data_IF_013300964907
#
_entry.id   IF_013300964907
#
_cell.length_a   1.000
_cell.length_b   1.000
_cell.length_c   1.000
_cell.angle_alpha   90.00
_cell.angle_beta   90.00
_cell.angle_gamma   90.00
#
_symmetry.space_group_name_H-M   'P 1'
#
loop_
_entity.id
_entity.type
_entity.pdbx_description
1 polymer ?
#
# COMPACT_ATOMS: atom_id res chain seq x y z
N UNK A 1 -20.74 -7.09 24.24
CA UNK A 1 -19.40 -7.45 23.90
C UNK A 1 -19.43 -9.13 23.49
N UNK A 2 -18.88 -9.45 22.41
CA UNK A 2 -18.63 -11.04 21.77
C UNK A 2 -17.72 -11.22 22.97
N UNK A 3 -18.01 -12.41 23.92
CA UNK A 3 -16.87 -12.93 24.71
C UNK A 3 -15.51 -14.16 24.13
N UNK A 4 -15.48 -13.78 22.41
CA UNK A 4 -14.12 -13.84 21.76
C UNK A 4 -13.02 -13.15 21.99
N UNK A 5 -12.25 -14.09 22.25
CA UNK A 5 -10.80 -13.33 22.69
C UNK A 5 -10.22 -12.97 21.45
N UNK A 6 -9.48 -11.82 21.48
CA UNK A 6 -8.94 -11.38 20.07
C UNK A 6 -7.46 -12.04 20.01
N UNK A 7 -7.26 -12.45 18.64
CA UNK A 7 -6.06 -13.62 18.25
C UNK A 7 -6.49 -14.67 18.05
N UNK A 8 -5.82 -15.40 17.20
CA UNK A 8 -5.82 -16.76 17.26
C UNK A 8 -6.87 -17.43 16.22
N UNK A 9 -7.01 -18.84 15.73
CA UNK A 9 -7.84 -19.14 14.94
C UNK A 9 -9.43 -19.03 15.09
N UNK A 10 -9.77 -19.09 16.66
CA UNK A 10 -10.91 -18.67 16.47
C UNK A 10 -11.31 -17.44 15.89
N UNK A 11 -10.53 -16.29 16.41
CA UNK A 11 -10.71 -15.12 16.17
C UNK A 11 -11.14 -14.97 14.61
N UNK A 12 -9.77 -15.47 13.89
CA UNK A 12 -9.63 -15.32 12.37
C UNK A 12 -11.38 -16.10 11.97
N UNK A 13 -11.69 -17.05 12.41
CA UNK A 13 -13.31 -17.48 12.04
C UNK A 13 -13.98 -16.85 12.24
N UNK A 14 -14.66 -16.26 13.22
CA UNK A 14 -15.21 -15.05 13.38
C UNK A 14 -15.24 -14.45 12.70
N UNK A 15 -14.16 -13.51 12.53
CA UNK A 15 -13.61 -12.81 11.58
C UNK A 15 -14.67 -12.97 10.25
N UNK A 16 -14.03 -14.50 9.44
CA UNK A 16 -14.15 -14.97 8.07
C UNK A 16 -16.00 -14.72 8.06
N UNK A 17 -17.00 -15.70 9.20
CA UNK A 17 -18.03 -15.70 9.19
C UNK A 17 -18.76 -14.30 9.25
N UNK A 18 -18.29 -13.02 9.70
CA UNK A 18 -18.83 -11.72 9.74
C UNK A 18 -18.46 -11.38 8.21
N UNK A 19 -17.83 -11.28 7.73
CA UNK A 19 -17.29 -11.07 6.47
C UNK A 19 -18.30 -11.81 5.35
N UNK A 20 -18.57 -13.32 5.32
CA UNK A 20 -19.54 -14.20 4.83
C UNK A 20 -20.97 -13.26 4.71
N UNK A 21 -21.15 -13.51 5.58
CA UNK A 21 -22.71 -12.88 6.55
C UNK A 21 -23.21 -11.59 5.64
N UNK A 22 -21.88 -10.79 5.71
CA UNK A 22 -22.20 -9.16 5.46
C UNK A 22 -22.47 -9.76 3.59
N UNK A 23 -21.36 -10.20 2.72
CA UNK A 23 -21.68 -10.60 1.37
C UNK A 23 -23.01 -11.60 1.40
N UNK A 24 -23.64 -12.39 1.98
CA UNK A 24 -24.78 -13.36 1.84
C UNK A 24 -25.66 -12.22 2.23
N UNK A 25 -25.83 -11.42 2.80
CA UNK A 25 -26.94 -10.13 2.65
C UNK A 25 -27.47 -9.66 1.88
N UNK A 26 -26.18 -9.17 0.83
CA UNK A 26 -26.64 -8.74 -0.19
C UNK A 26 -26.50 -9.39 -1.18
N UNK A 27 -26.23 -10.57 -1.25
CA UNK A 27 -25.79 -11.25 -2.61
C UNK A 27 -27.36 -11.66 -3.61
N UNK A 28 -28.28 -11.47 -2.99
CA UNK A 28 -29.63 -11.55 -3.55
C UNK A 28 -29.88 -10.05 -4.56
N UNK A 29 -29.39 -9.13 -4.23
CA UNK A 29 -29.40 -7.97 -4.71
C UNK A 29 -28.55 -7.94 -5.67
N UNK A 30 -27.83 -8.69 -5.84
CA UNK A 30 -26.73 -8.18 -6.95
C UNK A 30 -27.10 -7.92 -8.37
N UNK A 31 -26.67 -7.22 -9.29
CA UNK A 31 -26.92 -7.19 -10.88
C UNK A 31 -25.76 -7.67 -11.90
N UNK A 32 -26.17 -8.14 -12.44
CA UNK A 32 -24.77 -8.38 -13.62
C UNK A 32 -24.48 -6.85 -14.06
N UNK A 33 -22.95 -6.89 -14.54
CA UNK A 33 -23.06 -5.64 -15.73
C UNK A 33 -23.06 -6.28 -16.42
N UNK A 34 -23.64 -4.92 -16.93
CA UNK A 34 -24.42 -5.58 -18.52
C UNK A 34 -23.39 -4.79 -19.74
N UNK A 35 -21.95 -4.90 -19.69
CA UNK A 35 -20.95 -4.35 -20.37
C UNK A 35 -19.87 -5.35 -20.23
N UNK A 36 -19.58 -5.54 -21.78
CA UNK A 36 -18.84 -7.00 -22.24
C UNK A 36 -17.07 -6.66 -22.44
N UNK A 37 -17.23 -4.92 -22.19
CA UNK A 37 -15.99 -4.51 -22.51
C UNK A 37 -14.84 -4.40 -21.27
N UNK A 38 -13.89 -4.58 -21.37
CA UNK A 38 -12.85 -4.36 -20.08
C UNK A 38 -11.83 -3.84 -21.11
N UNK A 39 -11.54 -2.66 -20.90
CA UNK A 39 -10.32 -1.64 -20.88
C UNK A 39 -9.10 -1.57 -19.64
N UNK A 40 -7.87 -1.22 -19.98
CA UNK A 40 -7.15 -1.35 -18.97
C UNK A 40 -6.06 -0.25 -19.60
N UNK A 41 -5.48 0.57 -18.07
CA UNK A 41 -4.37 1.17 -18.51
C UNK A 41 -3.17 0.94 -17.29
N UNK A 42 -2.24 1.40 -17.54
CA UNK A 42 -1.09 1.11 -16.74
C UNK A 42 -0.45 2.54 -16.99
N UNK A 43 0.24 3.13 -15.73
CA UNK A 43 0.79 4.61 -15.32
C UNK A 43 2.08 4.22 -14.45
N UNK A 44 3.01 4.61 -14.74
CA UNK A 44 4.25 4.75 -13.71
C UNK A 44 4.33 6.06 -13.32
N UNK A 45 4.45 6.44 -11.89
CA UNK A 45 4.13 7.12 -11.19
C UNK A 45 6.28 7.20 -10.06
N UNK A 46 6.74 7.87 -9.78
CA UNK A 46 7.90 8.04 -9.88
C UNK A 46 7.65 8.05 -7.93
N UNK A 47 8.73 7.57 -7.26
CA UNK A 47 8.95 7.55 -5.65
C UNK A 47 10.51 7.78 -5.13
N UNK A 48 10.55 8.35 -4.61
CA UNK A 48 12.16 8.93 -3.85
C UNK A 48 12.34 7.81 -2.40
N UNK A 49 12.96 7.35 -2.61
CA UNK A 49 13.64 6.55 -1.44
C UNK A 49 14.33 7.38 -0.67
N UNK A 50 14.17 6.77 0.89
CA UNK A 50 14.92 7.36 1.85
C UNK A 50 16.08 6.60 1.67
N UNK A 51 17.36 6.77 1.23
CA UNK A 51 18.42 6.20 1.43
C UNK A 51 19.04 7.15 2.44
N UNK A 52 20.26 5.60 3.35
CA UNK A 52 20.90 6.38 4.42
C UNK A 52 22.03 6.93 3.31
N UNK A 53 22.90 7.58 4.24
CA UNK A 53 24.53 8.28 3.73
C UNK A 53 25.45 6.99 3.92
N UNK A 54 26.48 6.89 3.10
CA UNK A 54 27.67 5.43 3.38
C UNK A 54 27.58 5.42 4.88
N UNK A 55 27.62 6.48 5.85
CA UNK A 55 28.01 5.96 7.20
C UNK A 55 27.15 5.54 8.07
N UNK A 56 25.41 6.51 7.73
CA UNK A 56 24.48 5.92 8.72
C UNK A 56 24.71 4.31 7.72
N UNK A 57 24.26 3.92 6.84
CA UNK A 57 24.52 2.45 6.16
C UNK A 57 25.73 1.81 6.26
N UNK A 58 26.97 1.90 6.80
CA UNK A 58 28.49 1.31 7.64
C UNK A 58 27.92 1.01 9.00
N UNK A 59 26.71 2.04 9.75
CA UNK A 59 26.47 1.84 11.16
C UNK A 59 25.36 1.07 11.09
N UNK A 60 24.44 0.83 10.37
CA UNK A 60 23.05 -0.13 10.15
C UNK A 60 23.56 -1.14 9.61
N UNK A 61 24.92 -1.99 8.84
CA UNK A 61 25.66 -3.16 8.82
C UNK A 61 25.84 -3.73 9.87
N UNK A 62 26.66 -2.58 10.86
CA UNK A 62 27.19 -3.34 12.12
C UNK A 62 25.85 -3.38 13.48
N UNK A 63 24.55 -2.82 12.98
CA UNK A 63 23.66 -3.00 14.17
C UNK A 63 22.57 -3.94 13.55
N UNK A 64 22.62 -4.38 12.00
CA UNK A 64 22.01 -6.01 11.54
C UNK A 64 22.67 -7.17 12.24
N UNK A 65 23.94 -6.97 12.12
CA UNK A 65 25.45 -7.98 12.27
C UNK A 65 24.72 -8.42 13.94
N UNK A 66 24.78 -7.25 14.67
CA UNK A 66 24.40 -7.79 16.23
C UNK A 66 23.16 -8.24 16.64
N UNK A 67 21.90 -7.53 15.67
CA UNK A 67 20.54 -8.33 15.70
C UNK A 67 20.56 -9.38 15.30
N UNK A 68 21.07 -10.31 13.91
CA UNK A 68 21.61 -11.49 13.81
C UNK A 68 22.11 -12.54 14.95
N UNK A 69 22.78 -11.93 15.97
CA UNK A 69 23.88 -12.41 16.51
C UNK A 69 23.37 -12.81 17.70
N UNK A 70 21.72 -12.04 17.85
CA UNK A 70 20.82 -12.64 18.92
C UNK A 70 21.39 -11.10 20.25
N UNK A 71 21.92 -10.16 19.60
CA UNK A 71 22.36 -9.37 20.86
C UNK A 71 21.88 -7.91 20.91
N UNK A 72 21.92 -7.43 22.53
CA UNK A 72 21.07 -6.52 22.57
C UNK A 72 21.41 -4.82 21.88
N UNK A 73 20.55 -4.65 20.71
CA UNK A 73 20.60 -3.05 19.83
C UNK A 73 19.55 -2.10 20.50
N UNK A 74 19.28 -2.12 21.59
CA UNK A 74 18.17 -0.85 22.31
C UNK A 74 19.11 0.39 22.74
N UNK A 75 20.80 -0.15 22.56
CA UNK A 75 21.21 1.40 22.95
C UNK A 75 21.78 1.87 21.53
N UNK A 76 21.23 0.92 20.07
CA UNK A 76 22.22 1.60 19.24
C UNK A 76 21.37 2.55 18.60
N UNK A 77 21.97 3.31 17.36
CA UNK A 77 21.90 4.66 16.72
C UNK A 77 20.31 4.68 16.19
N UNK A 78 19.98 3.54 15.45
CA UNK A 78 19.26 2.91 15.22
C UNK A 78 18.34 2.09 15.75
N UNK A 79 16.80 2.15 15.21
CA UNK A 79 16.33 0.04 15.59
C UNK A 79 16.66 -0.45 14.76
N UNK A 80 15.65 -1.63 14.61
CA UNK A 80 15.98 -2.18 13.44
C UNK A 80 15.02 -2.04 12.33
N UNK A 81 13.86 -1.24 12.62
CA UNK A 81 13.10 -1.00 11.34
C UNK A 81 13.62 -0.03 10.80
N UNK A 82 14.37 0.66 11.15
CA UNK A 82 15.52 1.89 9.96
C UNK A 82 16.32 1.41 9.83
N UNK A 83 16.93 0.37 10.34
CA UNK A 83 18.34 -0.24 10.03
C UNK A 83 18.10 -0.93 8.77
N UNK A 84 16.61 -1.92 8.51
CA UNK A 84 16.60 -2.52 7.79
C UNK A 84 15.98 -1.57 6.18
N UNK A 85 15.10 -0.45 6.42
CA UNK A 85 15.09 0.23 5.63
C UNK A 85 16.45 0.89 4.90
N UNK A 86 17.77 1.66 5.46
CA UNK A 86 19.02 1.75 4.91
C UNK A 86 19.55 0.80 4.17
N UNK A 87 19.00 -0.19 4.32
CA UNK A 87 19.96 -1.63 3.89
C UNK A 87 19.32 -2.36 2.35
N UNK A 88 17.56 -1.98 2.83
CA UNK A 88 17.37 -2.13 1.57
C UNK A 88 17.32 -1.33 0.49
N UNK A 89 17.65 0.04 0.90
CA UNK A 89 17.68 0.79 0.05
C UNK A 89 19.20 1.26 -0.42
N UNK A 90 19.89 0.52 0.17
CA UNK A 90 21.45 0.75 -0.35
C UNK A 90 21.74 0.67 -1.61
N UNK A 91 21.37 -0.06 -2.18
CA UNK A 91 21.69 -0.37 -3.91
C UNK A 91 20.50 0.28 -5.03
N UNK A 92 19.78 0.69 -4.19
CA UNK A 92 18.28 0.93 -5.00
C UNK A 92 18.57 2.43 -5.99
N UNK A 93 18.73 3.13 -6.73
CA UNK A 93 18.37 4.33 -7.18
C UNK A 93 17.68 5.07 -6.49
N UNK A 94 17.83 6.23 -5.92
CA UNK A 94 17.07 7.03 -5.23
C UNK A 94 16.00 7.85 -5.65
N UNK A 95 15.53 7.40 -7.13
CA UNK A 95 13.89 7.36 -7.26
C UNK A 95 13.86 6.38 -8.23
N UNK A 96 12.67 5.50 -7.78
CA UNK A 96 12.44 4.64 -8.49
C UNK A 96 10.96 4.77 -8.87
N UNK A 97 10.07 3.60 -10.23
CA UNK A 97 9.24 3.68 -10.96
C UNK A 97 8.02 2.90 -10.12
N UNK A 98 6.84 3.33 -9.67
CA UNK A 98 6.22 2.37 -9.27
C UNK A 98 5.18 2.13 -10.45
N UNK A 99 4.36 1.08 -10.80
CA UNK A 99 3.49 0.63 -11.95
C UNK A 99 1.80 0.49 -11.42
N UNK A 100 1.39 1.54 -11.65
CA UNK A 100 -0.39 1.86 -11.47
C UNK A 100 -1.27 1.46 -12.14
N UNK A 101 -1.80 0.09 -11.99
CA UNK A 101 -2.68 -0.16 -13.17
C UNK A 101 -4.09 0.05 -12.65
N UNK A 102 -5.04 0.36 -13.42
CA UNK A 102 -6.47 0.45 -13.62
C UNK A 102 -6.97 -0.28 -14.97
N UNK A 103 -8.37 -1.08 -14.38
CA UNK A 103 -9.01 -2.12 -15.17
C UNK A 103 -10.43 -1.59 -14.85
N UNK A 104 -10.75 -1.63 -15.87
CA UNK A 104 -12.55 -0.40 -15.79
C UNK A 104 -13.10 -1.64 -16.92
N UNK A 105 -14.60 -1.55 -16.44
CA UNK A 105 -15.99 -2.30 -17.47
C UNK A 105 -17.33 -1.33 -16.64
N UNK A 106 -18.16 -1.46 -17.65
CA UNK A 106 -19.31 -0.43 -17.13
C UNK A 106 -18.86 0.83 -16.44
N UNK A 107 -19.56 0.64 -15.16
CA UNK A 107 -19.81 1.58 -14.09
C UNK A 107 -18.73 1.11 -12.83
N UNK A 108 -17.74 -0.05 -13.23
CA UNK A 108 -16.83 0.03 -12.30
C UNK A 108 -15.50 -0.40 -13.03
N UNK A 109 -14.71 -0.23 -11.55
CA UNK A 109 -12.78 -0.04 -11.80
C UNK A 109 -12.24 -0.43 -10.79
N UNK A 110 -11.13 -1.37 -10.97
CA UNK A 110 -10.18 -1.84 -10.06
C UNK A 110 -8.90 -1.36 -9.91
N UNK A 111 -7.95 -0.48 -8.78
CA UNK A 111 -6.70 0.18 -9.18
C UNK A 111 -5.81 -0.55 -8.29
N UNK A 112 -5.10 -1.55 -9.49
CA UNK A 112 -3.96 -1.71 -8.96
C UNK A 112 -2.74 -1.27 -8.44
N UNK A 113 -2.66 -0.84 -6.85
CA UNK A 113 -1.24 -0.02 -6.66
C UNK A 113 -0.08 -1.67 -6.08
N UNK A 114 0.97 -0.91 -6.34
CA UNK A 114 2.41 -1.77 -5.99
C UNK A 114 2.58 -2.18 -4.20
N UNK A 115 1.55 -1.65 -3.38
CA UNK A 115 1.77 -1.46 -2.25
C UNK A 115 0.97 -1.64 -1.09
N UNK A 116 1.29 -0.74 0.09
CA UNK A 116 0.28 -0.68 1.26
C UNK A 116 0.01 0.37 1.36
N UNK A 117 -1.15 1.01 1.01
CA UNK A 117 -1.24 2.91 0.95
C UNK A 117 -2.12 2.61 2.27
N UNK A 118 -1.37 4.22 2.70
CA UNK A 118 -2.57 4.47 3.53
C UNK A 118 -4.71 4.72 3.30
N UNK A 119 -5.15 4.49 4.24
CA UNK A 119 -6.72 4.40 4.04
C UNK A 119 -6.88 5.71 3.56
N UNK A 120 -6.70 6.83 3.57
CA UNK A 120 -7.08 8.29 2.87
C UNK A 120 -6.56 8.11 1.13
N UNK A 121 -5.96 7.32 1.13
CA UNK A 121 -5.28 7.41 -0.45
C UNK A 121 -6.33 6.50 -1.32
N UNK A 122 -6.84 5.59 -0.61
CA UNK A 122 -7.66 4.61 -1.20
C UNK A 122 -9.23 5.34 -1.30
N UNK A 123 -9.60 6.31 -0.24
CA UNK A 123 -10.89 7.42 -0.55
C UNK A 123 -10.65 8.42 -1.08
N UNK A 124 -9.51 9.34 -1.27
CA UNK A 124 -9.11 10.09 -2.19
C UNK A 124 -9.47 9.77 -3.63
N UNK A 125 -9.35 8.34 -4.30
CA UNK A 125 -9.13 7.71 -5.22
C UNK A 125 -10.46 7.76 -5.46
N UNK A 126 -11.33 6.77 -4.39
CA UNK A 126 -12.68 6.63 -5.05
C UNK A 126 -13.68 7.87 -5.05
N UNK A 127 -13.36 9.17 -4.41
CA UNK A 127 -14.29 10.39 -4.30
C UNK A 127 -13.59 10.70 -6.08
N UNK A 128 -12.40 10.76 -6.68
CA UNK A 128 -12.05 11.65 -7.46
C UNK A 128 -12.60 10.66 -8.57
N UNK A 129 -12.56 9.54 -8.67
CA UNK A 129 -12.89 8.43 -9.35
C UNK A 129 -14.05 9.12 -10.56
N UNK A 130 -13.77 8.46 -11.94
CA UNK A 130 -15.26 8.89 -12.97
C UNK A 130 -15.85 8.05 -13.04
N UNK A 131 -15.81 6.19 -12.10
CA UNK A 131 -16.62 5.17 -11.89
C UNK A 131 -17.52 5.53 -10.79
N UNK A 132 -18.89 4.45 -11.06
CA UNK A 132 -19.91 4.39 -9.74
C UNK A 132 -19.34 3.83 -8.82
N UNK A 133 -18.34 2.76 -8.89
CA UNK A 133 -18.09 1.99 -8.17
C UNK A 133 -16.44 1.35 -8.56
N UNK A 134 -15.64 2.03 -7.41
CA UNK A 134 -13.96 1.72 -7.69
C UNK A 134 -13.49 1.32 -6.39
N UNK A 135 -12.36 0.38 -6.32
CA UNK A 135 -12.06 -0.86 -6.13
C UNK A 135 -10.88 -0.56 -6.12
N UNK A 136 -10.15 0.23 -5.10
CA UNK A 136 -8.49 -0.09 -4.52
C UNK A 136 -7.63 -1.17 -4.31
N UNK A 137 -7.13 -1.71 -4.89
CA UNK A 137 -6.14 -3.34 -4.39
C UNK A 137 -5.21 -3.09 -4.13
N UNK A 138 -4.90 -3.69 -2.82
CA UNK A 138 -3.47 -3.41 -2.50
C UNK A 138 -2.23 -4.30 -2.76
N UNK A 139 -0.68 -4.13 -2.61
CA UNK A 139 -0.43 -4.92 -3.20
C UNK A 139 -0.88 -5.93 -4.50
N UNK A 140 -1.44 -5.16 -5.18
CA UNK A 140 -1.46 -5.44 -7.06
C UNK A 140 -0.43 -4.95 -8.06
N UNK A 141 0.57 -5.81 -8.73
CA UNK A 141 1.54 -5.51 -9.55
C UNK A 141 2.72 -5.40 -8.37
N UNK A 142 3.34 -5.56 -7.79
CA UNK A 142 4.41 -5.49 -6.45
C UNK A 142 3.78 -5.23 -5.09
N UNK A 143 5.19 -5.06 -4.77
CA UNK A 143 4.93 -4.81 -2.91
C UNK A 143 5.98 -4.14 -2.83
N UNK A 144 5.87 -2.66 -2.89
CA UNK A 144 7.39 -1.97 -2.82
C UNK A 144 7.00 -1.21 -1.08
N UNK A 145 6.08 -2.09 -0.40
CA UNK A 145 5.79 -1.28 1.02
C UNK A 145 4.63 -0.43 1.27
N UNK A 146 4.93 0.20 2.63
CA UNK A 146 3.86 1.33 2.55
C UNK A 146 4.13 2.49 2.04
N UNK A 147 2.76 3.12 1.97
CA UNK A 147 2.42 4.67 1.44
C UNK A 147 1.96 5.60 1.87
N UNK A 148 2.48 6.21 2.73
CA UNK A 148 2.51 6.98 4.03
C UNK A 148 1.80 8.33 3.78
N UNK A 149 1.05 8.78 4.17
CA UNK A 149 0.92 10.37 4.02
C UNK A 149 1.95 11.13 4.67
N UNK A 150 2.14 12.45 4.11
CA UNK A 150 3.35 13.05 4.75
C UNK A 150 2.90 13.65 6.08
N UNK A 151 1.80 14.26 6.89
CA UNK A 151 1.78 13.99 7.98
C UNK A 151 1.75 12.96 9.17
N UNK A 152 1.80 11.47 8.45
CA UNK A 152 1.98 10.19 9.30
C UNK A 152 3.52 9.83 9.10
N UNK A 153 4.49 10.39 7.85
CA UNK A 153 5.71 10.22 7.69
C UNK A 153 6.32 11.11 9.04
N UNK A 154 5.98 11.91 9.64
CA UNK A 154 6.29 12.32 10.75
C UNK A 154 5.84 11.63 12.29
N UNK A 155 5.22 10.72 11.93
CA UNK A 155 4.06 10.16 13.35
C UNK A 155 5.31 8.60 13.82
N UNK A 156 5.20 8.35 15.14
CA UNK A 156 5.85 7.81 15.40
C UNK A 156 5.27 5.70 15.29
N UNK A 157 4.60 5.94 13.98
CA UNK A 157 4.10 4.35 13.32
C UNK A 157 4.30 3.11 12.89
N UNK A 158 4.29 2.25 12.90
CA UNK A 158 5.04 1.09 12.12
C UNK A 158 5.11 1.42 10.82
N UNK A 159 4.02 1.79 10.23
CA UNK A 159 3.73 1.74 8.62
C UNK A 159 4.67 3.18 8.43
N UNK A 160 4.71 4.10 8.88
CA UNK A 160 5.56 5.28 8.41
C UNK A 160 7.13 4.83 8.85
N UNK A 161 7.21 4.42 9.82
CA UNK A 161 8.62 4.05 10.01
C UNK A 161 9.51 3.19 9.43
N UNK A 162 8.60 2.07 8.83
CA UNK A 162 8.68 0.69 7.60
C UNK A 162 8.79 1.21 6.24
N UNK A 163 8.53 2.88 6.01
CA UNK A 163 7.85 3.46 4.91
C UNK A 163 9.59 3.02 4.24
N UNK A 164 9.88 2.71 2.60
CA UNK A 164 11.09 2.49 2.37
C UNK A 164 10.70 4.75 1.61
N UNK A 165 9.88 5.08 1.38
CA UNK A 165 9.56 6.52 0.24
C UNK A 165 10.07 7.72 1.60
N UNK A 166 10.43 8.64 0.96
CA UNK A 166 10.27 10.21 1.60
C UNK A 166 8.96 10.53 0.83
N UNK A 167 8.76 11.82 1.54
CA UNK A 167 7.61 13.06 1.62
C UNK A 167 6.86 12.42 0.00
N UNK A 168 5.79 13.05 -0.17
CA UNK A 168 5.18 13.17 -1.59
C UNK A 168 5.09 12.02 -1.93
N UNK A 169 4.87 10.55 -1.67
CA UNK A 169 4.33 9.31 -2.02
C UNK A 169 2.82 9.13 -2.19
N UNK A 170 2.52 9.36 -0.74
CA UNK A 170 1.15 9.60 -1.33
C UNK A 170 0.33 10.22 -2.10
N UNK A 171 0.71 11.30 -2.57
CA UNK A 171 -0.01 12.46 -3.55
C UNK A 171 0.35 12.02 -4.89
N UNK A 172 1.66 11.13 -4.81
CA UNK A 172 2.00 11.08 -6.47
C UNK A 172 0.77 9.80 -6.53
N UNK A 173 0.89 8.87 -5.97
CA UNK A 173 0.31 7.40 -6.23
C UNK A 173 -1.33 7.81 -6.67
N UNK A 174 -1.37 8.84 -5.50
CA UNK A 174 -3.05 9.10 -5.91
C UNK A 174 -3.60 9.69 -7.52
N UNK A 175 -2.67 10.63 -7.06
CA UNK A 175 -2.31 11.48 -8.45
C UNK A 175 -2.70 10.55 -9.77
N UNK A 176 -1.64 10.12 -9.96
CA UNK A 176 -1.51 8.56 -11.02
C UNK A 176 -2.52 7.62 -11.31
N UNK A 177 -3.03 7.25 -10.26
CA UNK A 177 -4.07 6.32 -10.12
C UNK A 177 -5.50 6.94 -10.59
N UNK A 178 -6.02 7.90 -10.08
CA UNK A 178 -7.14 9.74 -11.01
C UNK A 178 -6.79 9.92 -12.16
N UNK A 179 -5.75 9.84 -12.96
CA UNK A 179 -5.38 10.28 -13.85
C UNK A 179 -5.35 8.76 -15.29
N UNK A 180 -5.11 7.39 -14.71
CA UNK A 180 -5.26 6.18 -15.05
C UNK A 180 -6.61 5.80 -15.01
N UNK A 181 -7.64 6.23 -13.95
CA UNK A 181 -9.04 5.58 -14.45
C UNK A 181 -9.68 6.71 -15.06
N UNK A 182 -9.54 8.43 -15.29
CA UNK A 182 -9.86 8.94 -15.87
C UNK A 182 -9.52 8.22 -17.70
N UNK A 183 -8.30 8.26 -17.81
CA UNK A 183 -7.82 7.82 -19.52
C UNK A 183 -8.91 6.38 -19.36
N UNK A 184 -9.17 5.17 -18.77
CA UNK A 184 -9.91 4.06 -19.06
C UNK A 184 -11.48 4.90 -19.09
N UNK A 185 -11.61 5.28 -18.45
CA UNK A 185 -13.11 5.70 -18.79
C UNK A 185 -13.13 6.34 -19.98
N UNK A 186 -12.35 6.94 -20.39
CA UNK A 186 -12.48 7.82 -21.79
C UNK A 186 -12.74 6.70 -23.05
N UNK A 187 -11.94 5.50 -22.95
CA UNK A 187 -12.01 4.43 -23.47
C UNK A 187 -13.54 3.17 -23.91
N UNK A 188 -14.64 3.49 -22.78
CA UNK A 188 -15.29 3.14 -22.48
C UNK A 188 -16.70 3.81 -23.17
#
# INVERSE_FOLDING_TARGET
MSGIKRGGIVHSRHMGRVIAGAVMSVYTYTKPVSDDKVFFKQNMTKAALCKGTDEQVAIAKEIDKKFLAGEDISQCEFNITLTRKYLRNENEPPIVDLNIVCVGFGDVAFVGLPGEPFTSIGVKIKEASPFKMTIPCCNANGSAGYFPTDDALTSSGYESASSPFLPGIADNVTETAIRTLNEVKSEL
#
